data_IF_107126524863
#
_entry.id   IF_107126524863
#
_cell.length_a   1.000
_cell.length_b   1.000
_cell.length_c   1.000
_cell.angle_alpha   90.00
_cell.angle_beta   90.00
_cell.angle_gamma   90.00
#
_symmetry.space_group_name_H-M   'P 1'
#
loop_
_entity.id
_entity.type
_entity.pdbx_description
1 polymer ?
#
# COMPACT_ATOMS: atom_id res chain seq x y z
N UNK A 1 -3.49 9.97 6.70
CA UNK A 1 -3.03 9.39 4.90
C UNK A 1 -2.29 7.95 6.08
N UNK A 2 -2.79 6.86 5.43
CA UNK A 2 -2.12 5.83 5.64
C UNK A 2 -1.74 4.77 4.51
N UNK A 3 0.08 4.81 4.76
CA UNK A 3 0.58 4.32 3.93
C UNK A 3 0.98 2.77 3.79
N UNK A 4 0.30 1.83 2.92
CA UNK A 4 0.52 0.24 3.06
C UNK A 4 1.43 -0.32 3.26
N UNK A 5 3.12 0.59 2.98
CA UNK A 5 3.86 0.19 3.69
C UNK A 5 4.53 -0.04 5.08
N UNK A 6 3.70 0.46 5.85
CA UNK A 6 3.92 0.73 7.15
C UNK A 6 3.53 -0.77 7.39
N UNK A 7 2.90 -1.87 6.60
CA UNK A 7 2.33 -3.04 6.87
C UNK A 7 3.13 -4.20 6.12
N UNK A 8 4.18 -3.52 5.58
CA UNK A 8 4.65 -4.40 4.76
C UNK A 8 6.22 -4.83 5.95
N UNK A 9 5.68 -6.62 5.88
CA UNK A 9 6.82 -6.94 6.75
C UNK A 9 8.04 -7.68 6.12
N UNK A 10 9.12 -7.19 6.39
CA UNK A 10 10.83 -8.02 6.01
C UNK A 10 10.50 -9.41 5.76
N UNK A 11 10.67 -9.71 4.31
CA UNK A 11 10.55 -10.94 4.20
C UNK A 11 9.31 -11.35 3.27
N UNK A 12 7.81 -10.72 3.08
CA UNK A 12 6.97 -11.08 2.55
C UNK A 12 6.85 -10.48 1.28
N UNK A 13 6.25 -10.97 0.43
CA UNK A 13 6.12 -10.57 -0.84
C UNK A 13 5.37 -9.14 -1.19
N UNK A 14 4.46 -8.44 0.15
CA UNK A 14 3.77 -7.51 -0.25
C UNK A 14 3.20 -7.34 1.43
N UNK A 15 2.03 -6.40 1.64
CA UNK A 15 1.97 -6.57 3.02
C UNK A 15 0.95 -6.80 3.62
N UNK A 16 0.84 -6.95 5.37
CA UNK A 16 -0.26 -7.74 5.89
C UNK A 16 -1.46 -7.65 5.58
N UNK A 17 -2.67 -7.65 4.76
CA UNK A 17 -3.70 -7.30 4.30
C UNK A 17 -4.83 -7.47 5.71
N UNK A 18 -4.28 -8.56 6.25
CA UNK A 18 -5.43 -9.10 7.68
C UNK A 18 -4.76 -7.76 8.47
N UNK A 19 -3.82 -7.26 8.56
CA UNK A 19 -3.27 -6.57 9.63
C UNK A 19 -4.34 -5.30 9.41
N UNK A 20 -3.82 -4.39 8.45
CA UNK A 20 -4.73 -3.59 7.63
C UNK A 20 -5.92 -3.45 7.64
N UNK A 21 -6.76 -4.72 7.19
CA UNK A 21 -8.06 -4.96 8.09
C UNK A 21 -8.58 -4.61 8.96
N UNK A 22 -8.00 -5.51 9.84
CA UNK A 22 -8.31 -5.95 11.35
C UNK A 22 -7.62 -4.32 12.26
N UNK A 23 -6.65 -3.45 12.15
CA UNK A 23 -6.34 -2.42 12.48
C UNK A 23 -6.53 -1.12 11.93
N UNK A 24 -7.14 -1.11 10.60
CA UNK A 24 -7.52 0.16 10.13
C UNK A 24 -9.28 -0.03 9.75
N UNK A 25 -9.59 -0.87 8.14
CA UNK A 25 -10.49 -0.61 7.83
C UNK A 25 -11.79 -1.45 8.86
N UNK A 26 -11.69 -2.05 9.64
CA UNK A 26 -12.60 -2.74 10.59
C UNK A 26 -13.25 -1.83 11.69
N UNK A 27 -12.16 -0.72 12.21
CA UNK A 27 -12.59 -0.04 13.28
C UNK A 27 -13.23 1.08 12.76
N UNK A 28 -12.38 1.81 11.34
CA UNK A 28 -13.06 3.00 10.56
C UNK A 28 -14.66 2.80 10.32
N UNK A 29 -15.00 1.21 9.87
CA UNK A 29 -16.42 1.43 9.79
C UNK A 29 -17.21 0.78 10.39
N UNK A 30 -16.66 0.76 11.76
CA UNK A 30 -17.01 0.51 12.83
C UNK A 30 -17.51 2.24 13.65
N UNK A 31 -17.19 3.08 13.26
CA UNK A 31 -17.17 4.39 13.71
C UNK A 31 -16.54 4.73 14.47
N UNK A 32 -15.18 3.87 15.02
CA UNK A 32 -14.14 4.26 15.36
C UNK A 32 -12.93 4.54 15.20
N UNK A 33 -11.91 5.70 15.88
CA UNK A 33 -11.02 5.63 15.51
C UNK A 33 -9.98 4.38 15.25
N UNK A 34 -8.53 4.81 14.41
CA UNK A 34 -8.19 3.23 14.22
C UNK A 34 -6.84 3.79 14.68
N UNK A 35 -5.77 2.38 14.97
CA UNK A 35 -4.62 2.55 15.47
C UNK A 35 -3.86 1.57 15.06
N UNK A 36 -2.67 1.84 14.39
CA UNK A 36 -1.65 0.58 14.21
C UNK A 36 -0.03 0.92 14.38
N UNK A 37 0.57 -0.20 14.12
CA UNK A 37 2.20 0.19 14.40
C UNK A 37 2.74 -0.19 13.28
N UNK A 38 3.39 0.24 12.65
CA UNK A 38 4.49 0.89 11.41
C UNK A 38 5.76 -0.13 11.38
N UNK A 39 5.51 -1.34 10.23
CA UNK A 39 6.71 -2.06 10.20
C UNK A 39 7.89 -1.44 9.10
N UNK A 40 8.77 -0.39 10.11
CA UNK A 40 10.00 -0.42 9.48
C UNK A 40 10.88 -1.07 8.36
N UNK A 41 10.92 -0.87 7.13
CA UNK A 41 12.17 -2.17 6.55
C UNK A 41 13.34 -2.94 6.84
N UNK A 42 14.03 -2.04 7.74
CA UNK A 42 15.07 -2.38 8.38
C UNK A 42 14.76 -3.37 10.05
N UNK A 43 13.40 -3.46 10.57
CA UNK A 43 13.06 -3.66 11.79
C UNK A 43 12.41 -4.89 12.17
N UNK A 44 12.56 -5.57 12.65
CA UNK A 44 12.64 -7.20 13.23
C UNK A 44 11.18 -7.22 14.10
N UNK A 45 10.19 -5.76 14.58
CA UNK A 45 9.60 -5.86 14.78
C UNK A 45 8.73 -4.48 14.77
N UNK A 46 7.03 -3.80 14.60
CA UNK A 46 6.75 -3.41 14.63
C UNK A 46 6.46 -2.36 15.63
N UNK A 47 7.09 -0.78 15.17
CA UNK A 47 7.12 0.23 16.13
C UNK A 47 6.26 1.45 15.90
N UNK A 48 5.88 2.15 17.12
CA UNK A 48 5.16 3.13 17.06
C UNK A 48 4.00 2.85 16.94
N UNK A 49 3.32 3.84 17.78
CA UNK A 49 1.26 3.64 17.46
C UNK A 49 1.09 5.04 16.29
N UNK A 50 0.53 4.78 15.41
CA UNK A 50 -0.37 5.75 14.60
C UNK A 50 -2.08 5.56 14.80
N UNK A 51 -2.67 7.00 14.80
CA UNK A 51 -3.90 6.91 15.13
C UNK A 51 -4.30 7.67 13.66
N UNK A 52 -5.61 7.21 13.08
CA UNK A 52 -6.07 7.56 12.31
C UNK A 52 -7.64 8.26 12.66
N UNK A 53 -8.08 9.44 12.82
CA UNK A 53 -9.07 9.94 13.74
C UNK A 53 -10.52 9.56 12.56
N UNK A 54 -11.51 9.54 13.03
CA UNK A 54 -12.77 9.92 12.32
C UNK A 54 -13.01 11.17 12.01
N UNK A 55 -14.02 11.44 10.64
CA UNK A 55 -14.75 12.30 10.41
C UNK A 55 -13.47 13.58 9.22
N UNK A 56 -12.71 12.83 8.80
CA UNK A 56 -11.87 13.22 7.81
C UNK A 56 -11.56 12.26 6.54
N UNK A 57 -11.43 13.33 5.61
CA UNK A 57 -11.22 12.06 4.26
C UNK A 57 -9.77 11.32 4.73
N UNK A 58 -9.78 9.95 4.46
CA UNK A 58 -8.18 9.11 4.62
C UNK A 58 -8.19 9.21 3.08
N UNK A 59 -6.58 8.89 3.40
CA UNK A 59 -6.09 8.66 2.07
C UNK A 59 -5.43 7.24 2.43
N UNK A 60 -5.53 6.47 1.63
CA UNK A 60 -4.71 4.86 1.68
C UNK A 60 -3.84 5.04 0.90
N UNK A 61 -2.27 4.83 0.35
CA UNK A 61 -1.60 4.97 -0.37
C UNK A 61 -0.82 3.43 -0.54
N UNK A 62 -0.24 3.13 -1.71
CA UNK A 62 0.61 2.12 -2.42
C UNK A 62 0.01 1.34 -3.50
N UNK A 63 1.22 0.85 -4.35
CA UNK A 63 0.75 0.11 -5.50
C UNK A 63 -0.34 -0.49 -5.67
N UNK A 64 -0.10 -2.01 -4.99
CA UNK A 64 -1.17 -2.56 -4.40
C UNK A 64 -2.17 -2.12 -3.49
N UNK A 65 -2.74 -1.09 -3.49
CA UNK A 65 -3.96 -0.61 -2.31
C UNK A 65 -5.35 -1.45 -2.62
N UNK A 66 -5.50 -1.47 -3.93
CA UNK A 66 -6.29 -2.27 -4.31
C UNK A 66 -6.60 -4.27 -4.61
N UNK A 67 -5.93 -4.56 -3.58
CA UNK A 67 -5.30 -5.71 -3.74
C UNK A 67 -6.53 -6.82 -3.33
N UNK A 68 -7.49 -7.89 -4.48
CA UNK A 68 -8.20 -8.64 -4.62
C UNK A 68 -8.19 -9.24 -3.12
N UNK A 69 -7.22 -9.28 -2.43
CA UNK A 69 -7.06 -10.07 -1.12
C UNK A 69 -8.34 -9.68 -0.10
N UNK A 70 -8.08 -8.16 -0.09
CA UNK A 70 -8.32 -6.85 0.61
C UNK A 70 -10.29 -6.85 0.30
N UNK A 71 -10.34 -7.20 -1.14
CA UNK A 71 -11.82 -6.72 -1.38
C UNK A 71 -12.69 -7.82 -1.45
N UNK A 72 -11.94 -9.48 -1.32
CA UNK A 72 -12.68 -10.75 -0.96
C UNK A 72 -13.38 -10.55 0.38
N UNK A 73 -12.48 -10.28 0.86
CA UNK A 73 -12.60 -10.23 2.36
C UNK A 73 -13.70 -9.57 2.96
N UNK A 74 -13.25 -8.27 2.64
CA UNK A 74 -14.52 -6.68 3.04
C UNK A 74 -15.04 -6.16 1.83
N UNK A 75 -15.25 -6.50 1.08
CA UNK A 75 -15.79 -5.74 -0.11
C UNK A 75 -15.38 -4.44 -0.48
N UNK A 76 -15.22 -3.37 -1.51
CA UNK A 76 -15.10 -2.15 -2.03
C UNK A 76 -14.95 -1.22 -0.81
N UNK A 77 -13.95 -1.63 -0.58
CA UNK A 77 -13.53 -0.23 0.92
C UNK A 77 -13.22 1.03 0.75
N UNK A 78 -13.15 1.43 -0.10
CA UNK A 78 -12.98 2.86 -0.50
C UNK A 78 -14.05 3.92 -1.34
N UNK A 79 -13.78 5.29 -1.15
CA UNK A 79 -15.30 5.66 -1.98
C UNK A 79 -14.85 6.06 -3.56
N UNK A 80 -13.72 6.22 -3.28
CA UNK A 80 -12.87 7.10 -4.86
C UNK A 80 -11.32 6.43 -4.46
N UNK A 81 -10.96 5.91 -6.12
CA UNK A 81 -9.15 5.48 -6.38
C UNK A 81 -9.03 5.97 -7.13
N UNK A 82 -7.61 6.46 -7.29
CA UNK A 82 -7.06 7.57 -8.51
C UNK A 82 -5.92 6.30 -8.53
N UNK A 83 -5.54 6.13 -9.99
CA UNK A 83 -3.82 5.87 -10.69
C UNK A 83 -2.87 6.89 -10.69
N UNK A 84 -2.17 6.95 -10.67
CA UNK A 84 -0.92 7.59 -10.90
C UNK A 84 -0.12 6.88 -11.77
N UNK A 85 -0.57 7.69 -12.81
CA UNK A 85 0.79 6.70 -13.99
C UNK A 85 1.28 7.58 -14.47
N UNK A 86 2.51 6.91 -13.85
CA UNK A 86 3.51 7.69 -14.45
C UNK A 86 4.87 6.59 -15.27
N UNK A 87 5.56 7.35 -16.38
CA UNK A 87 6.39 6.64 -17.15
C UNK A 87 7.28 5.90 -16.29
N UNK A 88 7.90 4.59 -16.97
CA UNK A 88 8.23 3.47 -15.52
C UNK A 88 9.96 3.94 -15.40
N UNK A 89 10.58 4.52 -17.25
CA UNK A 89 12.06 5.28 -16.54
C UNK A 89 12.02 5.86 -15.67
N UNK A 90 10.73 7.29 -15.56
CA UNK A 90 10.83 8.73 -15.06
C UNK A 90 10.65 7.51 -13.11
N UNK A 91 9.96 6.79 -13.24
CA UNK A 91 9.57 6.05 -11.90
C UNK A 91 10.56 5.74 -11.25
N UNK A 92 11.42 4.67 -11.84
CA UNK A 92 13.28 4.10 -11.68
C UNK A 92 13.77 5.29 -11.41
N UNK A 93 14.03 6.56 -11.91
CA UNK A 93 14.88 7.31 -11.72
C UNK A 93 14.40 8.27 -10.29
N UNK A 94 13.37 8.14 -10.19
CA UNK A 94 12.87 8.95 -9.10
C UNK A 94 12.76 7.99 -7.53
N UNK A 95 12.30 7.00 -7.83
CA UNK A 95 13.17 6.06 -6.77
C UNK A 95 14.31 5.56 -6.53
N UNK A 96 15.40 5.38 -7.60
CA UNK A 96 16.85 5.64 -7.33
C UNK A 96 17.26 7.09 -6.58
N UNK A 97 16.78 7.85 -6.85
CA UNK A 97 16.39 9.18 -6.93
C UNK A 97 16.43 9.53 -5.01
N UNK A 98 15.19 9.07 -4.64
CA UNK A 98 14.97 8.74 -3.20
C UNK A 98 15.40 7.41 -2.39
N UNK A 99 15.90 6.43 -2.53
CA UNK A 99 16.44 5.05 -1.97
C UNK A 99 17.85 5.16 -2.25
N UNK A 100 18.26 5.68 -3.05
CA UNK A 100 19.53 5.22 -3.07
C UNK A 100 20.20 3.95 -4.15
N UNK A 101 21.59 3.33 -3.82
CA UNK A 101 21.97 2.59 -4.31
C UNK A 101 21.63 1.14 -3.21
N UNK A 102 21.46 1.22 -2.12
CA UNK A 102 21.61 0.70 -1.17
C UNK A 102 19.94 -0.35 -1.08
N UNK A 103 18.97 0.25 -1.86
CA UNK A 103 17.45 -0.71 -1.82
C UNK A 103 17.18 -0.58 -3.33
N UNK A 104 18.16 -0.73 -3.95
CA UNK A 104 18.29 -0.96 -6.04
C UNK A 104 17.79 -2.10 -5.98
N UNK A 105 19.00 -3.15 -4.99
CA UNK A 105 18.72 -4.91 -5.02
C UNK A 105 17.59 -5.36 -4.71
N UNK A 106 16.66 -5.15 -3.35
CA UNK A 106 15.48 -4.99 -3.03
C UNK A 106 14.53 -5.01 -4.17
N UNK A 107 14.45 -3.82 -5.02
CA UNK A 107 13.55 -3.60 -5.58
C UNK A 107 13.83 -3.96 -7.02
N UNK A 108 15.01 -4.65 -7.50
CA UNK A 108 14.95 -5.52 -8.39
C UNK A 108 14.44 -6.89 -7.89
N UNK A 109 15.14 -7.45 -7.12
CA UNK A 109 14.59 -8.90 -6.40
C UNK A 109 13.13 -9.25 -5.92
N UNK A 110 12.89 -8.21 -4.98
CA UNK A 110 11.61 -8.39 -4.36
C UNK A 110 10.47 -7.53 -4.81
N UNK A 111 10.93 -6.56 -4.92
CA UNK A 111 9.42 -5.13 -5.26
C UNK A 111 8.80 -5.37 -6.56
N UNK A 112 9.28 -5.34 -7.40
CA UNK A 112 9.70 -4.68 -9.17
C UNK A 112 8.71 -6.51 -9.11
N UNK A 113 9.06 -7.59 -9.06
CA UNK A 113 8.32 -8.69 -9.60
C UNK A 113 7.21 -9.03 -8.98
N UNK A 114 6.78 -8.46 -7.69
CA UNK A 114 5.94 -8.27 -6.92
C UNK A 114 4.77 -7.28 -7.59
N UNK A 115 5.33 -6.55 -7.88
CA UNK A 115 4.20 -5.31 -8.50
C UNK A 115 3.64 -6.00 -9.84
N UNK A 116 4.87 -6.64 -10.64
CA UNK A 116 4.35 -7.07 -12.05
C UNK A 116 3.23 -7.88 -11.98
N UNK A 117 3.69 -9.21 -11.13
CA UNK A 117 2.67 -9.73 -10.72
C UNK A 117 1.64 -9.35 -10.66
N UNK A 118 1.20 -8.63 -9.44
CA UNK A 118 -0.06 -8.00 -9.27
C UNK A 118 -0.71 -7.27 -9.99
N UNK A 119 0.01 -6.08 -11.12
CA UNK A 119 -0.75 -5.92 -12.58
C UNK A 119 -1.15 -6.99 -13.61
N UNK A 120 0.00 -8.40 -13.68
CA UNK A 120 -0.50 -9.32 -14.30
C UNK A 120 -1.55 -10.04 -14.03
N UNK A 121 -2.12 -10.29 -12.64
CA UNK A 121 -2.99 -11.29 -11.89
C UNK A 121 -4.54 -10.76 -11.68
N UNK A 122 -4.55 -9.12 -10.83
CA UNK A 122 -5.21 -8.96 -10.05
C UNK A 122 -5.82 -7.46 -11.38
N UNK A 123 -5.20 -7.01 -12.06
CA UNK A 123 -5.45 -5.94 -13.64
C UNK A 123 -6.55 -4.84 -12.54
N UNK A 124 -5.51 -3.84 -11.52
CA UNK A 124 -5.73 -2.75 -10.96
C UNK A 124 -6.39 -1.54 -11.84
N UNK A 125 -5.80 -1.66 -12.83
CA UNK A 125 -6.53 -0.79 -13.65
C UNK A 125 -7.89 -0.41 -14.46
N UNK A 126 -8.62 -1.91 -13.49
CA UNK A 126 -9.75 -2.21 -14.55
C UNK A 126 -10.74 -1.94 -13.55
N UNK A 127 -10.12 -1.32 -12.01
CA UNK A 127 -10.88 -1.24 -11.02
C UNK A 127 -11.29 0.19 -10.61
N UNK A 128 -9.96 0.61 -10.95
CA UNK A 128 -9.83 2.43 -10.47
C UNK A 128 -10.53 3.12 -10.96
N UNK A 129 -11.25 3.98 -10.11
CA UNK A 129 -12.07 5.15 -10.98
C UNK A 129 -11.64 6.07 -11.71
N UNK A 130 -10.39 6.87 -11.10
CA UNK A 130 -10.03 7.42 -11.99
C UNK A 130 -8.31 7.23 -12.38
N UNK A 131 -7.92 7.97 -13.50
CA UNK A 131 -6.07 7.53 -14.09
C UNK A 131 -5.90 9.36 -13.96
N UNK A 132 -5.05 10.02 -13.51
CA UNK A 132 -4.33 10.99 -13.56
C UNK A 132 -2.99 10.67 -14.17
N UNK A 133 -2.15 11.40 -14.50
CA UNK A 133 -0.84 11.28 -15.24
C UNK A 133 -0.03 12.47 -14.72
N UNK A 134 0.92 11.30 -13.97
CA UNK A 134 2.15 12.00 -12.58
C UNK A 134 3.11 12.40 -12.94
#
# INVERSE_FOLDING_TARGET
MVALDDFARPGTPTWEHDRFIDEVLLPLRAGRPATYRRWPHDADAPVGAHTVDLGRTVIVEEVSALALAVVERVGRWWDLSLWVDVDEDERRRRIAARDGETLAERWQQEWWPSERRYFTTEHPLQRVDFTVRG
#
